data_IF_102044581168
#
_entry.id   IF_102044581168
#
_cell.length_a   1.000
_cell.length_b   1.000
_cell.length_c   1.000
_cell.angle_alpha   90.00
_cell.angle_beta   90.00
_cell.angle_gamma   90.00
#
_symmetry.space_group_name_H-M   'P 1'
#
loop_
_entity.id
_entity.type
_entity.pdbx_description
1 polymer ?
#
# COMPACT_ATOMS: atom_id res chain seq x y z
N UNK A 1 -27.02 10.29 70.48
CA UNK A 1 -26.34 11.05 70.30
C UNK A 1 -25.08 10.62 69.31
N UNK A 2 -25.06 10.06 68.07
CA UNK A 2 -24.04 9.81 67.76
C UNK A 2 -23.59 10.72 66.21
N UNK A 3 -22.62 11.74 66.59
CA UNK A 3 -21.96 12.62 65.50
C UNK A 3 -21.46 11.54 64.56
N UNK A 4 -21.38 11.61 63.41
CA UNK A 4 -21.54 11.44 62.16
C UNK A 4 -20.70 12.56 61.42
N UNK A 5 -19.11 11.76 61.77
CA UNK A 5 -18.49 12.94 60.94
C UNK A 5 -18.08 12.51 59.11
N UNK A 6 -18.78 13.33 58.78
CA UNK A 6 -18.49 13.47 57.09
C UNK A 6 -17.51 14.23 56.55
N UNK A 7 -16.22 13.42 56.03
CA UNK A 7 -14.66 13.87 55.51
C UNK A 7 -15.24 14.39 54.12
N UNK A 8 -15.56 15.55 54.00
CA UNK A 8 -15.31 15.94 52.55
C UNK A 8 -14.18 15.68 51.26
N UNK A 9 -14.24 14.93 50.50
CA UNK A 9 -13.27 14.63 49.88
C UNK A 9 -13.07 15.94 48.56
N UNK A 10 -12.13 16.82 49.29
CA UNK A 10 -11.66 18.13 48.28
C UNK A 10 -11.05 17.47 46.55
N UNK A 11 -11.56 17.07 46.32
CA UNK A 11 -10.53 16.84 44.57
C UNK A 11 -10.11 18.61 44.12
N UNK A 12 -9.07 18.95 44.72
CA UNK A 12 -8.61 19.58 43.94
C UNK A 12 -7.89 19.60 42.48
N UNK A 13 -8.61 20.04 42.09
CA UNK A 13 -8.55 20.23 40.25
C UNK A 13 -7.00 21.00 39.98
N UNK A 14 -5.88 20.41 40.10
CA UNK A 14 -5.04 21.09 39.47
C UNK A 14 -4.74 21.27 38.13
N UNK A 15 -5.78 22.86 37.84
CA UNK A 15 -5.53 22.86 36.17
C UNK A 15 -3.58 23.17 36.11
N UNK A 16 -2.95 22.51 34.70
CA UNK A 16 -1.98 22.84 34.53
C UNK A 16 -2.19 24.06 34.04
N UNK A 17 -0.68 24.58 34.70
CA UNK A 17 -0.34 26.40 34.25
C UNK A 17 -0.45 26.11 33.14
N UNK A 18 -0.58 26.83 32.20
CA UNK A 18 -0.18 27.22 30.76
C UNK A 18 1.01 27.11 30.50
N UNK A 19 1.69 26.08 30.34
CA UNK A 19 3.57 26.10 29.78
C UNK A 19 3.85 27.55 29.39
N UNK A 20 4.60 28.45 29.15
CA UNK A 20 5.03 29.37 28.23
C UNK A 20 5.48 28.76 27.19
N UNK A 21 4.92 28.75 25.68
CA UNK A 21 5.95 28.31 24.83
C UNK A 21 6.58 29.07 24.88
N UNK A 22 7.68 28.68 24.47
CA UNK A 22 9.32 29.53 23.98
C UNK A 22 9.04 29.25 22.46
N UNK A 23 8.75 30.51 21.64
CA UNK A 23 8.54 30.27 19.91
C UNK A 23 10.20 31.06 19.77
N UNK A 24 11.13 30.87 20.51
CA UNK A 24 12.79 30.58 19.50
C UNK A 24 13.03 29.58 19.42
N UNK A 25 11.99 28.53 19.96
CA UNK A 25 13.27 27.05 19.64
C UNK A 25 12.69 26.90 18.34
N UNK A 26 13.88 26.48 17.72
CA UNK A 26 13.25 25.38 15.93
C UNK A 26 12.38 24.60 15.99
N UNK A 27 12.09 23.77 17.29
CA UNK A 27 10.99 22.92 17.40
C UNK A 27 10.02 23.07 18.48
N UNK A 28 8.57 23.39 18.31
CA UNK A 28 7.30 23.08 19.60
C UNK A 28 7.25 22.00 19.76
N UNK A 29 7.72 21.59 21.29
CA UNK A 29 6.92 20.64 21.93
C UNK A 29 5.77 20.62 22.87
N UNK A 30 4.66 20.16 22.11
CA UNK A 30 3.57 20.12 23.30
C UNK A 30 3.03 18.54 24.23
N UNK A 31 3.34 18.86 25.20
CA UNK A 31 2.91 17.83 25.90
C UNK A 31 1.65 17.55 26.13
N UNK A 32 0.49 18.55 25.64
CA UNK A 32 -1.21 18.77 25.51
C UNK A 32 -1.55 19.20 24.11
N UNK A 33 -2.29 18.31 23.68
CA UNK A 33 -2.62 18.64 22.10
C UNK A 33 -3.67 19.73 22.17
N UNK A 34 -4.33 19.90 23.47
CA UNK A 34 -4.73 21.38 23.83
C UNK A 34 -3.60 22.65 23.54
N UNK A 35 -2.99 22.22 23.76
CA UNK A 35 -1.88 23.53 23.99
C UNK A 35 -1.31 23.90 21.93
N UNK A 36 -2.10 23.00 21.39
CA UNK A 36 -1.62 23.60 19.84
C UNK A 36 -1.93 24.91 19.29
N UNK A 37 -4.01 24.49 19.89
CA UNK A 37 -4.33 26.09 19.24
C UNK A 37 -3.54 27.24 19.61
N UNK A 38 -3.17 27.37 21.18
CA UNK A 38 -2.55 28.39 21.67
C UNK A 38 -1.20 28.31 21.23
N UNK A 39 -0.17 27.33 20.75
CA UNK A 39 1.18 27.51 20.49
C UNK A 39 0.88 28.35 18.95
N UNK A 40 0.53 27.84 18.05
CA UNK A 40 -0.04 28.19 16.98
C UNK A 40 -0.76 30.40 17.13
N UNK A 41 -1.46 30.11 18.26
CA UNK A 41 -2.01 31.86 18.26
C UNK A 41 -0.78 32.48 18.19
N UNK A 42 0.32 31.97 19.21
CA UNK A 42 1.61 33.00 19.66
C UNK A 42 2.99 32.83 18.75
N UNK A 43 2.81 32.03 18.27
CA UNK A 43 3.76 31.71 17.30
C UNK A 43 3.68 31.99 15.83
N UNK A 44 2.92 31.81 15.27
CA UNK A 44 2.14 31.85 14.01
C UNK A 44 2.61 33.52 14.13
N UNK A 45 2.95 33.72 12.70
CA UNK A 45 3.18 34.93 12.55
C UNK A 45 2.43 35.12 10.94
N UNK A 46 1.72 36.47 11.04
CA UNK A 46 1.10 36.73 9.37
C UNK A 46 2.51 37.38 8.57
N UNK A 47 2.13 36.26 7.30
CA UNK A 47 3.02 36.74 6.29
C UNK A 47 2.11 36.78 4.74
N UNK A 48 2.07 38.61 4.61
CA UNK A 48 1.42 38.26 3.54
C UNK A 48 -0.24 37.80 3.70
N UNK A 49 -0.66 37.90 4.76
CA UNK A 49 -2.25 37.68 5.00
C UNK A 49 -2.58 36.22 5.52
N UNK A 50 -1.28 35.29 5.59
CA UNK A 50 -1.09 33.71 5.64
C UNK A 50 -0.33 33.75 7.08
N UNK A 51 -1.16 33.07 7.63
CA UNK A 51 -0.56 32.63 9.46
C UNK A 51 0.40 31.33 8.99
N UNK A 52 1.82 32.22 9.07
CA UNK A 52 2.76 30.95 8.80
C UNK A 52 3.78 30.56 10.27
N UNK A 53 3.81 29.34 10.61
CA UNK A 53 4.53 29.05 12.00
C UNK A 53 5.94 28.42 11.31
N UNK A 54 6.90 29.21 11.57
CA UNK A 54 8.20 29.06 11.45
C UNK A 54 9.24 27.84 11.88
N UNK A 55 8.30 27.09 13.21
CA UNK A 55 8.65 26.32 13.46
C UNK A 55 8.56 24.73 13.11
N UNK A 56 9.10 23.64 13.33
CA UNK A 56 8.56 22.04 13.70
C UNK A 56 7.70 21.88 14.60
N UNK A 57 7.01 21.49 14.66
CA UNK A 57 5.66 20.54 15.73
C UNK A 57 6.16 19.43 16.56
N UNK A 58 6.29 19.20 17.66
CA UNK A 58 6.63 17.70 18.44
C UNK A 58 5.47 17.84 18.99
N UNK A 59 4.41 17.11 19.13
CA UNK A 59 3.32 16.82 19.70
C UNK A 59 3.76 15.12 20.09
N UNK A 60 3.48 14.90 22.02
CA UNK A 60 3.78 14.40 22.72
C UNK A 60 2.04 13.80 23.05
N UNK A 61 1.75 12.91 22.57
CA UNK A 61 0.78 11.81 23.35
C UNK A 61 0.82 10.90 24.50
N UNK A 62 0.20 11.49 25.90
CA UNK A 62 0.84 10.61 26.56
C UNK A 62 -0.69 9.94 27.30
N UNK A 63 -1.74 10.61 27.28
CA UNK A 63 -3.09 10.21 27.09
C UNK A 63 -3.77 10.25 26.65
N UNK A 64 -5.49 10.02 26.67
CA UNK A 64 -6.85 10.47 25.74
C UNK A 64 -7.14 11.35 25.64
N UNK A 65 -6.58 12.03 24.12
CA UNK A 65 -7.29 13.47 24.09
C UNK A 65 -7.53 13.34 22.19
N UNK A 66 -9.09 13.97 22.32
CA UNK A 66 -9.63 12.93 21.31
C UNK A 66 -9.07 14.20 19.37
N UNK A 67 -8.72 15.33 19.72
CA UNK A 67 -8.62 16.54 18.38
C UNK A 67 -7.74 16.98 19.18
N UNK A 68 -6.66 17.37 17.75
CA UNK A 68 -5.85 18.44 17.20
C UNK A 68 -6.23 19.17 16.72
N UNK A 69 -6.87 20.90 16.28
CA UNK A 69 -7.22 21.52 15.59
C UNK A 69 -5.86 22.64 15.27
N UNK A 70 -5.20 22.72 13.66
CA UNK A 70 -4.11 23.49 13.37
C UNK A 70 -4.97 25.06 12.87
N UNK A 71 -6.35 24.77 13.03
CA UNK A 71 -6.69 26.29 12.48
C UNK A 71 -6.50 27.73 13.57
N UNK A 72 -6.63 29.10 12.55
CA UNK A 72 -5.96 28.88 11.59
C UNK A 72 -5.10 29.35 11.02
N UNK A 73 -4.10 28.51 11.18
CA UNK A 73 -2.48 28.30 10.38
C UNK A 73 -3.12 28.14 8.37
N UNK A 74 -2.45 28.35 7.98
CA UNK A 74 -2.15 28.15 6.71
C UNK A 74 -0.91 27.48 6.36
N UNK A 75 0.13 27.74 7.09
CA UNK A 75 1.67 27.27 6.45
C UNK A 75 2.29 26.65 7.90
N UNK A 76 2.66 25.61 7.62
CA UNK A 76 3.99 25.55 8.96
C UNK A 76 5.06 24.91 7.87
N UNK A 77 6.13 25.73 8.22
CA UNK A 77 7.18 25.49 7.44
C UNK A 77 8.32 24.72 8.12
N UNK A 78 8.23 23.86 8.26
CA UNK A 78 8.72 22.86 9.28
C UNK A 78 8.13 21.19 9.49
N UNK A 79 8.84 20.33 10.03
CA UNK A 79 7.97 18.84 10.18
C UNK A 79 7.46 18.86 11.13
N UNK A 80 6.34 17.99 11.00
CA UNK A 80 5.58 17.92 12.58
C UNK A 80 5.61 16.40 13.07
N UNK A 81 5.99 16.35 13.97
CA UNK A 81 6.29 15.01 14.53
C UNK A 81 5.08 14.08 15.26
N UNK A 82 4.45 13.72 15.32
CA UNK A 82 3.30 12.72 16.64
C UNK A 82 4.00 11.95 17.13
N UNK A 83 4.06 12.23 18.10
CA UNK A 83 4.82 10.54 19.07
C UNK A 83 4.02 10.29 19.64
N UNK A 84 3.67 8.74 19.38
CA UNK A 84 2.32 8.77 20.37
C UNK A 84 2.97 7.50 21.40
N UNK A 85 3.16 8.02 22.58
CA UNK A 85 3.79 7.37 23.34
C UNK A 85 3.05 6.30 24.36
N UNK A 86 3.40 4.98 24.78
CA UNK A 86 2.84 3.88 24.90
C UNK A 86 4.13 3.64 26.38
N UNK A 87 2.92 3.77 27.52
CA UNK A 87 2.93 2.96 28.77
C UNK A 87 2.20 1.65 28.73
N UNK A 88 3.43 0.78 29.45
CA UNK A 88 3.10 -0.29 29.70
C UNK A 88 3.13 -0.56 31.45
N UNK A 89 1.94 -0.34 31.99
CA UNK A 89 2.31 -1.26 33.46
C UNK A 89 2.24 -2.36 33.55
N UNK A 90 3.61 -2.93 34.52
CA UNK A 90 4.16 -4.64 34.53
C UNK A 90 3.22 -4.33 35.96
N UNK A 91 2.31 -5.26 36.62
CA UNK A 91 1.79 -5.41 38.01
C UNK A 91 2.45 -7.10 38.51
N UNK A 92 3.98 -7.18 39.16
CA UNK A 92 4.30 -8.14 39.47
C UNK A 92 3.71 -8.52 40.77
N UNK A 93 2.67 -9.40 41.08
CA UNK A 93 2.17 -9.66 41.64
C UNK A 93 0.77 -10.74 42.10
N UNK A 94 0.59 -11.69 42.77
CA UNK A 94 -0.99 -12.89 42.31
C UNK A 94 -1.84 -11.57 42.32
N UNK A 95 -3.18 -12.11 41.22
CA UNK A 95 -3.63 -11.30 41.21
C UNK A 95 -4.65 -10.35 42.80
N UNK A 96 -4.86 -11.02 43.65
CA UNK A 96 -5.01 -10.52 44.97
C UNK A 96 -4.90 -9.30 45.37
N UNK A 97 -3.14 -9.33 45.34
CA UNK A 97 -2.18 -7.76 45.66
C UNK A 97 -2.10 -6.55 44.49
N UNK A 98 -2.84 -6.73 43.48
CA UNK A 98 -2.91 -5.81 42.90
C UNK A 98 -4.78 -4.63 43.10
N UNK A 99 -4.96 -4.42 44.18
CA UNK A 99 -6.34 -4.10 44.52
C UNK A 99 -7.09 -2.59 43.88
N UNK A 100 -6.27 -2.04 43.35
CA UNK A 100 -7.19 -1.29 42.36
C UNK A 100 -6.02 -0.83 41.09
N UNK A 101 -5.39 -2.10 40.61
CA UNK A 101 -5.16 -1.94 38.97
C UNK A 101 -6.18 -2.89 38.31
N UNK A 102 -7.01 -2.56 37.92
CA UNK A 102 -7.89 -2.96 36.32
C UNK A 102 -7.18 -4.59 35.89
N UNK A 103 -7.38 -5.63 36.25
CA UNK A 103 -6.75 -6.71 35.58
C UNK A 103 -7.18 -6.65 33.79
N UNK A 104 -5.93 -6.42 33.40
CA UNK A 104 -5.66 -6.98 32.05
C UNK A 104 -6.36 -5.83 30.80
N UNK A 105 -6.99 -4.60 31.29
CA UNK A 105 -7.44 -3.98 30.06
C UNK A 105 -6.26 -2.59 29.83
N UNK A 106 -5.68 -3.10 28.96
CA UNK A 106 -4.61 -2.00 28.83
C UNK A 106 -5.13 -0.31 28.25
N UNK A 107 -4.84 0.29 29.29
CA UNK A 107 -5.23 1.56 28.79
C UNK A 107 -5.22 1.98 27.18
N UNK A 108 -6.48 2.04 26.53
CA UNK A 108 -6.17 2.19 25.12
C UNK A 108 -5.98 3.35 24.92
N UNK A 109 -5.30 4.41 24.77
CA UNK A 109 -5.54 6.04 24.48
C UNK A 109 -6.43 5.97 23.36
N UNK A 110 -7.16 6.55 23.08
CA UNK A 110 -8.01 7.51 22.29
C UNK A 110 -7.19 7.60 20.92
N UNK A 111 -7.30 7.15 19.61
CA UNK A 111 -6.08 8.07 18.72
C UNK A 111 -6.64 9.48 18.19
N UNK A 112 -5.29 10.35 18.10
CA UNK A 112 -5.36 11.48 18.05
C UNK A 112 -6.19 11.90 16.66
N UNK A 113 -7.03 12.50 16.49
CA UNK A 113 -7.83 13.35 15.10
C UNK A 113 -7.18 14.32 15.06
N UNK A 114 -6.48 14.92 14.42
CA UNK A 114 -5.76 15.71 13.44
C UNK A 114 -6.51 17.12 12.09
N UNK A 115 -6.84 17.71 12.20
CA UNK A 115 -7.95 18.22 11.14
C UNK A 115 -7.09 19.74 11.58
N UNK A 116 -7.34 20.28 10.06
CA UNK A 116 -7.79 21.91 9.43
C UNK A 116 -8.35 22.05 8.65
N UNK A 117 -9.02 22.86 8.36
CA UNK A 117 -9.80 23.80 7.30
C UNK A 117 -8.96 24.70 6.43
N UNK A 118 -7.77 25.31 6.89
CA UNK A 118 -7.24 26.20 6.17
C UNK A 118 -5.90 26.05 6.02
N UNK A 119 -5.12 24.56 6.44
CA UNK A 119 -4.12 24.41 6.53
C UNK A 119 -3.86 24.10 4.89
N UNK A 120 -3.10 24.89 4.37
CA UNK A 120 -2.36 24.61 2.95
C UNK A 120 -1.00 23.88 2.52
N UNK A 121 -0.05 24.80 3.83
CA UNK A 121 1.41 23.97 2.98
C UNK A 121 2.20 23.43 4.35
N UNK A 122 2.57 22.27 4.11
CA UNK A 122 3.89 21.89 4.94
C UNK A 122 5.20 21.79 4.97
N UNK A 123 5.89 22.58 4.72
CA UNK A 123 7.13 22.66 4.35
C UNK A 123 8.53 21.24 4.42
N UNK A 124 7.64 20.33 5.50
CA UNK A 124 8.38 19.78 6.19
C UNK A 124 7.74 18.12 5.85
N UNK A 125 8.14 17.61 6.46
CA UNK A 125 7.31 15.96 6.93
C UNK A 125 6.15 15.61 8.01
N UNK A 126 5.22 14.96 7.79
CA UNK A 126 4.37 14.88 9.02
C UNK A 126 5.04 13.19 8.90
N UNK A 127 5.88 12.88 10.41
CA UNK A 127 6.39 11.85 11.31
C UNK A 127 5.30 11.17 12.10
N UNK A 128 4.65 10.22 12.27
CA UNK A 128 3.89 9.11 12.94
C UNK A 128 4.64 8.42 13.80
N UNK A 129 5.26 8.64 15.39
CA UNK A 129 5.40 7.19 15.62
C UNK A 129 5.08 6.98 17.02
N UNK A 130 4.86 5.63 16.46
CA UNK A 130 4.71 4.91 17.95
C UNK A 130 5.57 4.88 18.68
N UNK A 131 6.14 5.86 19.92
CA UNK A 131 7.48 5.34 20.48
C UNK A 131 6.88 4.51 21.84
N UNK A 132 7.63 3.09 22.14
CA UNK A 132 7.72 2.27 23.09
C UNK A 132 8.43 2.73 24.39
N UNK A 133 8.18 3.41 24.95
CA UNK A 133 8.54 3.74 26.36
C UNK A 133 8.66 2.56 27.21
N UNK A 134 10.13 2.21 27.09
CA UNK A 134 10.39 1.09 28.56
C UNK A 134 10.46 1.97 30.17
N UNK A 135 9.15 2.20 30.81
CA UNK A 135 9.57 3.21 31.91
C UNK A 135 10.46 1.99 32.61
N UNK A 136 11.91 2.44 33.37
CA UNK A 136 12.93 2.00 33.83
C UNK A 136 12.14 1.27 35.05
N UNK A 137 12.06 -0.26 35.55
CA UNK A 137 11.53 -0.73 36.64
C UNK A 137 11.39 -0.35 37.24
N UNK A 138 10.84 0.18 38.84
CA UNK A 138 10.68 0.48 39.77
C UNK A 138 11.88 0.12 40.73
N UNK A 139 12.56 0.39 41.31
CA UNK A 139 13.88 -0.55 41.87
C UNK A 139 12.98 -1.59 42.67
N UNK A 140 12.99 -2.87 42.35
CA UNK A 140 12.30 -4.09 43.14
C UNK A 140 12.69 -4.04 44.30
N UNK A 141 12.21 -3.75 45.83
CA UNK A 141 12.84 -4.07 46.86
C UNK A 141 13.49 -5.23 46.95
N UNK A 142 15.22 -5.15 47.25
CA UNK A 142 15.77 -6.08 47.38
C UNK A 142 15.35 -7.35 48.54
N UNK A 143 15.10 -8.43 47.83
CA UNK A 143 14.22 -9.49 49.03
C UNK A 143 13.90 -10.37 48.76
N UNK A 144 12.98 -10.07 47.07
CA UNK A 144 12.10 -11.12 46.35
C UNK A 144 13.18 -12.04 45.71
N UNK A 145 12.25 -13.81 44.83
CA UNK A 145 12.93 -14.27 44.44
C UNK A 145 12.64 -13.95 43.19
N UNK A 146 13.55 -14.14 42.29
CA UNK A 146 13.94 -13.49 40.75
C UNK A 146 12.85 -14.98 39.80
N UNK A 147 11.85 -14.42 39.61
CA UNK A 147 10.64 -14.47 38.91
C UNK A 147 11.02 -13.59 37.39
N UNK A 148 11.58 -14.97 36.45
CA UNK A 148 11.93 -15.17 34.94
C UNK A 148 10.55 -14.17 33.89
N UNK A 149 10.70 -13.04 34.12
CA UNK A 149 9.57 -12.00 33.09
C UNK A 149 9.36 -12.76 31.85
N UNK A 150 8.33 -13.41 31.53
CA UNK A 150 7.84 -13.95 30.40
C UNK A 150 7.27 -12.32 29.70
N UNK A 151 7.61 -11.99 28.77
CA UNK A 151 7.76 -11.69 27.37
C UNK A 151 6.28 -10.24 27.35
N UNK A 152 6.93 -9.21 27.10
CA UNK A 152 6.32 -8.21 26.57
C UNK A 152 4.79 -8.31 25.62
N UNK A 153 3.79 -7.80 26.34
CA UNK A 153 2.50 -8.02 25.68
C UNK A 153 2.63 -6.54 24.92
N UNK A 154 2.17 -6.81 23.45
CA UNK A 154 2.05 -5.61 22.30
C UNK A 154 0.44 -4.76 22.38
N UNK A 155 0.71 -3.88 23.35
CA UNK A 155 -0.68 -2.89 23.10
C UNK A 155 -0.88 -1.42 22.71
N UNK A 156 -1.77 -1.89 21.90
CA UNK A 156 -1.80 -0.45 20.65
C UNK A 156 -3.15 0.42 20.51
N UNK A 157 -3.04 1.11 20.11
CA UNK A 157 -4.07 2.16 20.00
C UNK A 157 -5.64 1.52 19.33
N UNK A 158 -6.79 2.17 19.90
CA UNK A 158 -8.39 0.81 19.53
C UNK A 158 -8.58 1.74 18.05
N UNK A 159 -8.13 3.32 18.28
CA UNK A 159 -8.81 3.74 16.82
C UNK A 159 -7.70 4.07 16.10
N UNK A 160 -7.94 4.35 14.63
CA UNK A 160 -6.93 4.83 13.58
C UNK A 160 -6.79 6.30 13.94
N UNK A 161 -5.45 6.49 13.70
CA UNK A 161 -5.23 7.98 13.93
C UNK A 161 -5.24 8.80 12.19
N UNK A 162 -6.35 9.90 12.97
CA UNK A 162 -7.15 10.52 11.41
C UNK A 162 -6.48 11.62 11.48
N UNK A 163 -6.17 11.60 9.95
CA UNK A 163 -5.39 13.04 9.22
C UNK A 163 -6.52 13.61 8.31
N UNK A 164 -7.10 15.09 8.66
CA UNK A 164 -7.93 15.85 8.17
C UNK A 164 -7.66 17.10 7.74
N UNK A 165 -7.03 16.90 6.29
CA UNK A 165 -6.67 18.50 5.85
C UNK A 165 -6.68 18.63 4.46
N UNK A 166 -8.21 19.03 4.15
CA UNK A 166 -8.76 18.78 2.58
C UNK A 166 -8.17 19.80 1.88
N UNK A 167 -7.10 21.07 2.14
CA UNK A 167 -7.00 21.73 1.48
C UNK A 167 -4.62 22.13 1.42
N UNK A 168 -4.93 20.73 1.94
CA UNK A 168 -3.27 20.58 2.06
C UNK A 168 -2.90 20.47 0.55
N UNK A 169 -2.10 21.51 0.47
CA UNK A 169 -1.52 21.43 -1.52
C UNK A 169 -0.06 21.13 -1.17
N UNK A 170 0.64 20.94 -0.51
CA UNK A 170 2.12 20.71 -0.02
C UNK A 170 2.53 20.68 1.18
N UNK A 171 3.19 18.88 1.26
CA UNK A 171 3.88 18.18 2.33
C UNK A 171 4.62 17.32 1.64
N UNK A 172 5.70 17.21 2.25
CA UNK A 172 7.22 16.77 2.27
C UNK A 172 7.08 15.25 1.71
N UNK A 173 6.59 14.93 2.89
CA UNK A 173 6.07 13.12 2.61
C UNK A 173 5.09 13.43 4.30
N UNK A 174 4.10 11.93 4.31
CA UNK A 174 3.76 11.62 5.29
C UNK A 174 3.81 10.02 5.85
N UNK A 175 4.70 10.32 6.85
CA UNK A 175 5.66 8.87 7.09
C UNK A 175 5.10 8.66 8.25
N UNK A 176 4.60 7.07 8.59
CA UNK A 176 4.22 6.15 9.84
C UNK A 176 5.01 5.09 9.97
N UNK A 177 5.58 5.07 11.38
CA UNK A 177 6.38 4.37 11.84
C UNK A 177 5.57 3.22 13.03
N UNK A 178 5.15 2.00 13.33
CA UNK A 178 5.34 1.89 14.68
C UNK A 178 4.04 1.01 14.41
N UNK A 179 3.61 0.40 15.35
CA UNK A 179 2.29 -0.49 15.69
C UNK A 179 1.18 -0.10 15.41
N UNK A 180 0.43 1.43 14.93
CA UNK A 180 -0.41 1.80 14.51
C UNK A 180 -1.16 0.95 14.17
N UNK A 181 -3.13 1.28 14.99
CA UNK A 181 -4.06 -0.02 14.77
C UNK A 181 -4.57 0.60 13.46
N UNK A 182 -4.35 1.35 12.58
CA UNK A 182 -4.88 2.17 11.51
C UNK A 182 -4.61 3.98 11.12
N UNK A 183 -4.61 4.00 9.56
CA UNK A 183 -4.52 5.46 9.94
C UNK A 183 -5.09 5.98 8.50
N UNK A 184 -5.97 6.86 8.95
CA UNK A 184 -6.84 8.08 7.54
C UNK A 184 -6.13 8.82 7.48
N UNK A 185 -6.15 9.19 6.38
CA UNK A 185 -5.95 10.67 5.71
C UNK A 185 -6.68 11.09 4.68
N UNK A 186 -7.23 12.54 5.11
CA UNK A 186 -7.49 13.28 3.93
C UNK A 186 -6.67 14.11 3.64
N UNK A 187 -5.54 14.05 2.79
CA UNK A 187 -5.00 15.23 1.96
C UNK A 187 -5.59 15.65 0.84
N UNK A 188 -5.14 16.63 1.16
CA UNK A 188 -5.60 17.92 -0.35
C UNK A 188 -4.96 17.50 -1.60
N UNK A 189 -4.92 18.19 -2.55
CA UNK A 189 -4.21 17.65 -3.92
C UNK A 189 -2.28 18.32 -3.33
N UNK A 190 -1.91 17.14 -2.89
CA UNK A 190 -0.37 17.44 -2.00
C UNK A 190 0.27 16.54 -3.50
N UNK A 191 1.27 16.59 -3.50
CA UNK A 191 2.14 15.99 -4.80
C UNK A 191 3.30 14.81 -4.13
N UNK A 192 3.43 14.62 -2.71
CA UNK A 192 4.38 14.22 -2.43
C UNK A 192 3.90 12.62 -1.90
N UNK A 193 4.78 11.61 -1.02
CA UNK A 193 4.58 10.29 -1.17
C UNK A 193 4.02 10.19 0.02
N UNK A 194 3.21 8.91 0.38
CA UNK A 194 3.16 8.75 1.67
C UNK A 194 3.76 7.54 2.09
N UNK A 195 4.36 7.02 3.05
CA UNK A 195 5.10 6.13 3.23
C UNK A 195 4.51 5.40 4.83
N UNK A 196 3.89 4.25 4.81
CA UNK A 196 3.74 3.96 5.97
C UNK A 196 4.35 2.09 5.98
N UNK A 197 4.93 2.23 7.53
CA UNK A 197 5.97 0.89 7.73
C UNK A 197 5.77 0.54 8.77
N UNK A 198 6.01 -1.11 8.89
CA UNK A 198 5.70 -1.69 10.63
C UNK A 198 4.38 -1.55 11.05
N UNK A 199 3.61 -0.81 10.29
CA UNK A 199 2.28 -0.42 11.46
C UNK A 199 1.57 -1.90 11.25
N UNK A 200 0.35 -2.04 12.08
CA UNK A 200 -1.12 -2.94 12.36
C UNK A 200 -2.29 -2.55 11.28
N UNK A 201 -1.68 -2.11 10.58
CA UNK A 201 -3.18 -1.24 9.64
C UNK A 201 -4.00 -2.56 9.68
N UNK A 202 -5.31 -1.91 10.50
CA UNK A 202 -6.51 -2.37 10.20
C UNK A 202 -7.04 -2.49 8.67
N UNK A 203 -7.19 -0.85 8.36
CA UNK A 203 -8.11 0.05 7.58
C UNK A 203 -6.95 0.94 7.18
N UNK A 204 -6.07 1.28 5.87
CA UNK A 204 -6.23 2.55 5.47
C UNK A 204 -6.86 3.37 4.33
N UNK A 205 -6.82 4.54 4.60
CA UNK A 205 -7.73 5.22 3.31
C UNK A 205 -7.02 6.31 3.25
N UNK A 206 -6.32 6.75 1.96
CA UNK A 206 -5.81 7.76 1.40
C UNK A 206 -6.27 8.24 0.50
N UNK A 207 -7.30 9.28 0.90
CA UNK A 207 -8.05 10.51 -0.11
C UNK A 207 -6.77 11.61 -0.44
N UNK A 208 -6.35 11.15 -1.60
CA UNK A 208 -5.39 12.20 -2.10
C UNK A 208 -5.65 12.32 -3.72
N UNK A 209 -5.78 13.66 -4.35
CA UNK A 209 -5.55 13.78 -5.64
C UNK A 209 -4.60 13.27 -6.73
N UNK A 210 -3.44 13.66 -6.20
CA UNK A 210 -2.21 13.44 -6.61
C UNK A 210 -0.76 13.01 -5.38
N UNK A 211 0.10 11.95 -6.04
CA UNK A 211 1.07 11.78 -5.23
C UNK A 211 2.20 11.05 -6.20
N UNK A 212 3.59 11.51 -5.42
CA UNK A 212 4.49 10.90 -6.04
C UNK A 212 4.94 9.53 -5.99
N UNK A 213 4.21 8.63 -4.60
CA UNK A 213 4.33 7.83 -4.83
C UNK A 213 3.04 7.39 -2.88
N UNK A 214 3.25 6.04 -3.24
CA UNK A 214 2.44 5.48 -2.26
C UNK A 214 2.90 4.01 -1.79
N UNK A 215 3.85 4.11 -0.55
CA UNK A 215 4.53 2.47 0.22
C UNK A 215 3.92 2.53 1.34
N UNK A 216 3.57 1.37 1.37
CA UNK A 216 3.08 0.21 2.06
C UNK A 216 4.11 -1.00 2.64
N UNK A 217 4.80 -1.18 3.44
CA UNK A 217 5.95 -2.09 3.90
C UNK A 217 6.04 -2.68 5.29
N UNK A 218 6.02 -3.89 5.23
CA UNK A 218 6.85 -4.51 6.67
C UNK A 218 5.65 -4.15 7.91
N UNK A 219 4.06 -4.47 7.41
CA UNK A 219 3.28 -3.98 8.23
C UNK A 219 2.55 -5.87 8.64
N UNK A 220 2.19 -5.38 10.02
CA UNK A 220 1.97 -6.53 11.08
C UNK A 220 0.81 -7.05 10.76
N UNK A 221 0.28 -8.34 11.14
CA UNK A 221 -1.06 -8.57 11.12
C UNK A 221 -2.27 -7.32 11.82
N UNK A 222 -3.38 -6.97 11.55
CA UNK A 222 -4.64 -6.14 12.10
C UNK A 222 -5.19 -7.22 13.27
N UNK A 223 -5.71 -6.87 14.86
CA UNK A 223 -5.99 -7.52 15.87
C UNK A 223 -7.12 -8.63 15.11
N UNK A 224 -7.60 -8.29 14.08
CA UNK A 224 -9.02 -9.52 13.60
C UNK A 224 -9.08 -8.63 12.54
N UNK A 225 -9.29 -10.10 11.00
CA UNK A 225 -9.86 -9.67 10.24
C UNK A 225 -8.43 -9.34 9.36
N UNK A 226 -8.67 -8.90 8.14
CA UNK A 226 -7.99 -8.71 7.06
C UNK A 226 -7.96 -7.09 7.07
N UNK A 227 -6.46 -6.52 6.74
CA UNK A 227 -6.25 -5.34 6.03
C UNK A 227 -6.70 -4.79 4.83
N UNK A 228 -7.44 -3.32 4.79
CA UNK A 228 -7.62 -2.94 3.60
C UNK A 228 -7.38 -1.88 3.33
N UNK A 229 -6.20 -1.40 1.94
CA UNK A 229 -6.03 0.05 1.65
C UNK A 229 -7.03 0.40 0.69
N UNK A 230 -7.63 1.10 0.67
CA UNK A 230 -8.56 2.41 -0.01
C UNK A 230 -7.69 3.68 -0.44
N UNK A 231 -7.82 4.16 -1.68
CA UNK A 231 -6.80 5.34 -2.29
C UNK A 231 -7.69 5.74 -2.94
N UNK A 232 -8.26 7.04 -2.96
CA UNK A 232 -8.91 7.93 -3.96
C UNK A 232 -8.21 8.45 -4.81
N UNK A 233 -6.64 8.50 -4.97
CA UNK A 233 -5.58 8.93 -6.14
C UNK A 233 -6.42 8.82 -7.34
N UNK A 234 -6.71 10.01 -8.09
CA UNK A 234 -6.18 9.96 -9.49
C UNK A 234 -5.23 9.48 -9.52
N UNK A 235 -3.85 10.23 -9.26
CA UNK A 235 -2.98 9.85 -10.03
C UNK A 235 -1.52 9.73 -9.15
N UNK A 236 -0.72 8.37 -9.43
CA UNK A 236 0.54 8.01 -8.69
C UNK A 236 1.76 8.78 -9.49
N UNK A 237 2.49 9.60 -9.72
CA UNK A 237 3.72 10.18 -10.32
C UNK A 237 4.92 9.21 -10.48
N UNK A 238 5.11 8.55 -9.57
CA UNK A 238 6.02 7.25 -9.42
C UNK A 238 6.19 5.72 -9.44
N UNK A 239 5.55 5.33 -8.18
CA UNK A 239 5.54 4.39 -7.52
C UNK A 239 4.27 4.13 -6.79
N UNK A 240 3.87 3.19 -6.60
CA UNK A 240 2.54 2.35 -5.76
C UNK A 240 3.49 1.09 -5.68
N UNK A 241 4.66 0.76 -4.20
CA UNK A 241 5.30 -0.39 -3.74
C UNK A 241 4.81 -0.80 -2.53
N UNK A 242 4.21 -2.21 -2.66
CA UNK A 242 3.89 -2.41 -1.45
C UNK A 242 4.48 -4.18 -0.80
N UNK A 243 4.77 -4.24 0.16
CA UNK A 243 5.59 -5.72 0.31
C UNK A 243 5.60 -5.83 1.74
N UNK A 244 5.63 -7.05 1.52
CA UNK A 244 5.56 -7.76 3.43
C UNK A 244 4.66 -7.40 4.31
N UNK A 245 3.33 -7.35 3.70
CA UNK A 245 2.51 -6.84 4.59
C UNK A 245 1.59 -7.91 4.78
N UNK A 246 1.85 -8.69 6.19
CA UNK A 246 1.05 -9.84 6.86
C UNK A 246 -0.47 -9.28 7.36
N UNK A 247 -0.88 -9.82 6.73
CA UNK A 247 -2.85 -9.44 6.91
C UNK A 247 -3.41 -8.97 5.86
N UNK A 248 -2.73 -8.24 4.88
CA UNK A 248 -3.32 -7.29 4.03
C UNK A 248 -4.18 -8.14 3.11
N UNK A 249 -5.39 -7.86 3.08
CA UNK A 249 -6.46 -8.43 2.43
C UNK A 249 -6.50 -8.22 1.23
N UNK A 250 -7.09 -6.39 0.82
CA UNK A 250 -7.66 -5.82 0.25
C UNK A 250 -6.97 -4.68 -0.36
N UNK A 251 -6.74 -4.28 -1.45
CA UNK A 251 -6.14 -3.42 -2.00
C UNK A 251 -7.57 -2.58 -3.18
N UNK A 252 -7.44 -1.11 -3.23
CA UNK A 252 -8.73 -0.91 -3.89
C UNK A 252 -8.11 0.57 -4.03
N UNK A 253 -7.74 0.80 -5.58
CA UNK A 253 -7.32 2.36 -5.94
C UNK A 253 -8.61 2.49 -7.19
N UNK A 254 -9.83 3.07 -6.71
CA UNK A 254 -11.09 3.17 -7.74
C UNK A 254 -11.15 4.67 -8.61
N UNK A 255 -10.38 5.21 -8.24
CA UNK A 255 -10.06 6.75 -8.88
C UNK A 255 -8.54 6.48 -9.71
N UNK A 256 -7.70 5.85 -9.43
CA UNK A 256 -6.07 5.82 -10.04
C UNK A 256 -6.60 5.47 -12.05
N UNK A 257 -6.32 6.66 -12.26
CA UNK A 257 -5.97 6.90 -13.68
C UNK A 257 -4.70 6.66 -14.26
N UNK A 258 -3.62 6.65 -13.59
CA UNK A 258 -2.42 6.68 -13.70
C UNK A 258 -1.72 6.31 -12.71
N UNK A 259 -0.66 5.00 -12.71
CA UNK A 259 0.68 5.44 -12.51
C UNK A 259 1.88 4.82 -12.94
N UNK A 260 3.13 5.42 -12.62
CA UNK A 260 4.37 5.28 -13.35
C UNK A 260 5.05 3.08 -12.92
N UNK A 261 4.86 3.05 -11.58
CA UNK A 261 5.44 1.81 -11.01
C UNK A 261 4.41 1.30 -10.20
N UNK A 262 4.00 -0.10 -10.55
CA UNK A 262 3.03 -0.84 -10.11
C UNK A 262 3.58 -1.95 -9.13
N UNK A 263 3.96 -2.32 -7.44
CA UNK A 263 4.77 -3.13 -7.67
C UNK A 263 4.38 -3.68 -6.13
N UNK A 264 3.35 -5.17 -6.17
CA UNK A 264 3.00 -5.65 -5.05
C UNK A 264 3.59 -6.78 -4.99
N UNK A 265 4.23 -7.18 -3.76
CA UNK A 265 5.08 -8.58 -3.66
C UNK A 265 4.93 -8.77 -2.38
N UNK A 266 5.28 -10.46 -1.94
CA UNK A 266 5.65 -10.73 -0.66
C UNK A 266 3.99 -10.12 0.07
N UNK A 267 3.16 -10.17 -0.20
CA UNK A 267 2.17 -10.01 0.69
C UNK A 267 1.01 -11.41 0.93
N UNK A 268 1.38 -12.10 1.73
CA UNK A 268 0.67 -13.55 1.98
C UNK A 268 -0.80 -13.61 2.17
N UNK A 269 -1.33 -13.11 2.19
CA UNK A 269 -2.60 -12.66 2.78
C UNK A 269 -3.35 -12.43 1.70
N UNK A 270 -3.05 -11.36 0.37
CA UNK A 270 -3.54 -10.63 0.04
C UNK A 270 -4.63 -11.51 -1.10
N UNK A 271 -5.80 -10.65 -1.08
CA UNK A 271 -7.29 -11.68 -1.56
C UNK A 271 -7.56 -10.78 -2.99
N UNK A 272 -7.39 -9.69 -3.29
CA UNK A 272 -8.09 -8.84 -3.78
C UNK A 272 -6.97 -7.29 -4.06
N UNK A 273 -7.19 -7.24 -5.29
CA UNK A 273 -6.27 -5.83 -6.11
C UNK A 273 -7.24 -5.39 -6.93
N UNK A 274 -7.83 -4.31 -6.44
CA UNK A 274 -8.80 -3.79 -7.81
C UNK A 274 -8.05 -2.33 -7.94
N UNK A 275 -8.24 -2.00 -9.41
CA UNK A 275 -7.95 -0.32 -9.58
C UNK A 275 -8.55 -0.36 -10.81
N UNK A 276 -8.80 1.25 -11.20
CA UNK A 276 -9.32 1.79 -12.56
C UNK A 276 -8.08 2.53 -13.23
N UNK A 277 -6.69 1.96 -13.03
CA UNK A 277 -5.91 2.58 -13.41
C UNK A 277 -5.58 2.33 -15.44
N UNK A 278 -5.67 3.34 -15.75
CA UNK A 278 -6.15 3.20 -17.67
C UNK A 278 -4.67 3.11 -18.07
N UNK A 279 -3.07 3.33 -17.85
CA UNK A 279 -2.30 3.34 -17.92
C UNK A 279 -1.04 2.99 -17.02
N UNK A 280 -0.10 2.36 -16.86
CA UNK A 280 0.92 2.29 -16.63
C UNK A 280 2.18 1.77 -16.66
N UNK A 281 3.55 2.09 -16.69
CA UNK A 281 5.31 2.05 -17.00
C UNK A 281 5.25 0.17 -16.90
N UNK A 282 5.05 -0.11 -15.64
CA UNK A 282 5.57 -1.22 -15.33
C UNK A 282 4.55 -1.75 -13.79
N UNK A 283 4.16 -3.18 -14.23
CA UNK A 283 4.03 -3.70 -13.16
C UNK A 283 4.13 -5.16 -12.88
N UNK A 284 4.78 -5.86 -11.48
CA UNK A 284 5.36 -6.51 -10.90
C UNK A 284 3.84 -6.67 -9.49
N UNK A 285 3.52 -8.25 -10.02
CA UNK A 285 2.57 -8.57 -9.00
C UNK A 285 3.39 -10.33 -8.53
N UNK A 286 4.09 -10.01 -7.43
CA UNK A 286 4.75 -11.28 -7.33
C UNK A 286 4.47 -12.19 -6.01
N UNK A 287 4.91 -13.10 -5.56
CA UNK A 287 4.99 -13.79 -4.03
C UNK A 287 3.45 -13.20 -3.24
N UNK A 288 2.25 -12.87 -3.92
CA UNK A 288 1.50 -12.17 -3.20
C UNK A 288 0.55 -13.54 -2.79
N UNK A 289 -0.41 -13.65 -1.72
CA UNK A 289 -1.43 -14.86 -1.27
C UNK A 289 -2.14 -15.62 -2.37
N UNK A 290 -1.82 -17.13 -2.25
CA UNK A 290 -2.74 -18.04 -3.53
C UNK A 290 -3.86 -17.84 -4.03
N UNK A 291 -4.76 -17.23 -3.35
CA UNK A 291 -6.34 -16.44 -3.56
C UNK A 291 -6.11 -14.66 -4.12
N UNK A 292 -5.24 -14.52 -4.85
CA UNK A 292 -4.69 -12.92 -4.94
C UNK A 292 -5.95 -12.96 -6.26
N UNK A 293 -6.67 -11.81 -6.55
CA UNK A 293 -7.33 -11.69 -7.63
C UNK A 293 -7.07 -10.13 -8.18
N UNK A 294 -6.48 -9.98 -9.35
CA UNK A 294 -6.53 -9.15 -9.60
C UNK A 294 -7.57 -8.53 -10.67
N UNK A 295 -7.77 -7.13 -11.01
CA UNK A 295 -9.08 -6.43 -11.42
C UNK A 295 -8.90 -4.82 -12.13
N UNK A 296 -8.01 -4.96 -13.08
CA UNK A 296 -7.63 -3.70 -13.67
C UNK A 296 -8.82 -3.65 -15.32
N UNK A 297 -9.50 -2.97 -15.08
CA UNK A 297 -10.95 -3.49 -15.81
C UNK A 297 -11.17 -2.00 -16.81
N UNK A 298 -10.25 -1.26 -16.56
CA UNK A 298 -9.94 0.19 -17.60
C UNK A 298 -8.45 -0.07 -18.10
N UNK A 299 -7.82 -0.84 -17.86
CA UNK A 299 -5.88 -1.20 -18.08
C UNK A 299 -5.93 -1.00 -19.26
N UNK A 300 -5.48 -0.03 -20.02
CA UNK A 300 -5.76 0.47 -21.70
C UNK A 300 -4.00 -0.35 -22.29
N UNK A 301 -2.83 0.26 -21.31
CA UNK A 301 -1.57 -0.13 -21.82
C UNK A 301 -0.92 -0.46 -20.61
N UNK A 302 0.06 -0.83 -20.92
CA UNK A 302 1.58 -1.26 -20.20
C UNK A 302 2.81 -0.87 -20.46
N UNK A 303 3.39 -0.37 -19.93
CA UNK A 303 5.21 0.12 -20.64
C UNK A 303 4.67 1.53 -20.99
N UNK A 304 3.65 2.50 -20.74
CA UNK A 304 3.57 3.60 -21.50
C UNK A 304 3.90 4.76 -20.23
N UNK A 305 4.18 5.75 -20.72
CA UNK A 305 4.94 7.06 -19.12
C UNK A 305 3.77 8.09 -20.77
N UNK A 306 3.11 8.42 -19.56
CA UNK A 306 2.06 9.70 -20.39
C UNK A 306 2.72 10.95 -20.02
N UNK A 307 3.92 11.16 -19.40
CA UNK A 307 3.84 12.65 -18.69
C UNK A 307 5.22 13.02 -18.32
N UNK A 308 6.10 12.31 -19.19
CA UNK A 308 7.51 13.01 -19.09
C UNK A 308 7.53 13.75 -20.39
N UNK A 309 8.16 14.97 -20.86
CA UNK A 309 9.01 16.15 -21.96
C UNK A 309 9.71 15.01 -22.69
N UNK A 310 10.03 13.56 -22.17
CA UNK A 310 10.41 12.45 -23.69
C UNK A 310 9.48 11.28 -22.60
N UNK A 311 9.07 10.44 -24.13
CA UNK A 311 8.34 9.34 -24.14
C UNK A 311 9.19 8.09 -23.19
N UNK A 312 8.99 8.41 -21.71
CA UNK A 312 9.27 7.06 -21.24
C UNK A 312 9.27 5.99 -21.44
N UNK A 313 9.80 4.88 -22.11
CA UNK A 313 9.54 3.40 -22.78
C UNK A 313 9.95 3.12 -21.88
N UNK A 314 9.27 1.87 -21.13
CA UNK A 314 9.77 0.86 -19.73
C UNK A 314 10.31 0.00 -20.58
N UNK A 315 11.71 -0.31 -19.88
CA UNK A 315 12.75 -1.59 -19.91
C UNK A 315 12.66 -2.41 -19.46
N UNK A 316 11.23 -2.51 -18.89
CA UNK A 316 10.78 -3.86 -18.00
C UNK A 316 9.38 -4.47 -18.27
N UNK A 317 9.43 -5.58 -18.26
CA UNK A 317 8.82 -6.63 -18.73
C UNK A 317 7.54 -6.22 -17.18
N UNK A 318 6.34 -6.74 -17.65
CA UNK A 318 5.62 -6.88 -16.48
C UNK A 318 5.52 -8.08 -16.08
N UNK A 319 5.20 -8.67 -14.76
CA UNK A 319 5.35 -10.33 -14.31
C UNK A 319 4.64 -9.79 -13.27
N UNK A 320 3.20 -11.06 -13.82
CA UNK A 320 2.18 -11.42 -13.07
C UNK A 320 2.16 -13.23 -12.66
N UNK A 321 2.18 -12.96 -11.21
CA UNK A 321 3.02 -14.68 -10.61
C UNK A 321 2.02 -15.02 -9.35
N UNK A 322 1.50 -15.81 -9.44
CA UNK A 322 0.80 -16.34 -8.19
C UNK A 322 -0.55 -15.98 -8.11
N UNK A 323 -1.39 -15.05 -9.02
CA UNK A 323 -2.56 -14.96 -9.04
C UNK A 323 -3.76 -16.24 -9.42
N UNK A 324 -4.80 -16.11 -8.54
CA UNK A 324 -5.79 -16.95 -8.62
C UNK A 324 -6.91 -16.56 -9.68
N UNK A 325 -6.83 -15.76 -9.87
CA UNK A 325 -8.05 -14.81 -11.26
C UNK A 325 -7.26 -13.37 -11.60
N UNK A 326 -7.74 -13.11 -13.06
CA UNK A 326 -7.30 -12.46 -13.29
C UNK A 326 -8.07 -11.84 -14.31
N UNK A 327 -8.32 -10.35 -14.24
CA UNK A 327 -8.86 -9.92 -15.61
C UNK A 327 -8.56 -8.20 -16.07
N UNK A 328 -8.30 -8.44 -17.35
CA UNK A 328 -7.62 -7.27 -17.93
C UNK A 328 -8.35 -6.65 -19.24
N UNK A 329 -9.74 -6.51 -19.48
CA UNK A 329 -10.79 -6.69 -20.08
C UNK A 329 -10.53 -5.40 -21.29
N UNK A 330 -10.06 -4.59 -20.87
CA UNK A 330 -9.82 -3.13 -21.73
C UNK A 330 -7.70 -3.12 -22.34
N UNK A 331 -7.07 -4.35 -21.76
CA UNK A 331 -6.08 -4.37 -22.20
C UNK A 331 -5.58 -4.30 -23.16
N UNK A 332 -5.37 -3.35 -24.34
CA UNK A 332 -5.30 -3.34 -25.76
C UNK A 332 -3.76 -3.35 -25.95
N UNK A 333 -2.40 -2.78 -25.61
CA UNK A 333 -1.38 -3.41 -25.71
C UNK A 333 -0.18 -2.73 -24.77
N UNK A 334 0.96 -3.60 -25.45
CA UNK A 334 2.12 -2.87 -24.32
C UNK A 334 3.15 -2.08 -25.36
N UNK A 335 3.65 -1.38 -24.43
CA UNK A 335 4.32 -0.02 -24.79
C UNK A 335 5.79 0.04 -24.46
N UNK A 336 6.43 -0.59 -25.70
CA UNK A 336 8.53 0.06 -25.08
C UNK A 336 9.64 -1.21 -25.24
N UNK A 337 10.74 -0.75 -25.48
CA UNK A 337 11.57 -1.62 -26.37
C UNK A 337 11.48 -2.94 -25.80
N UNK A 338 11.44 -3.47 -23.99
CA UNK A 338 11.25 -4.65 -23.75
C UNK A 338 9.67 -4.93 -22.94
N UNK A 339 8.94 -4.35 -23.03
CA UNK A 339 7.62 -4.38 -22.48
C UNK A 339 6.84 -5.66 -22.52
N UNK A 340 8.02 -6.69 -21.93
CA UNK A 340 7.24 -7.97 -21.95
C UNK A 340 6.05 -8.08 -21.02
N UNK A 341 5.36 -9.45 -21.21
CA UNK A 341 3.74 -9.42 -20.61
C UNK A 341 3.95 -11.09 -20.17
N UNK A 342 4.36 -10.96 -18.32
CA UNK A 342 4.88 -12.93 -18.19
C UNK A 342 3.68 -13.28 -17.62
N UNK A 343 2.88 -14.17 -17.51
CA UNK A 343 1.94 -15.17 -16.82
C UNK A 343 2.45 -16.40 -16.27
N UNK A 344 3.19 -16.39 -15.11
CA UNK A 344 4.18 -17.28 -14.55
C UNK A 344 3.70 -18.18 -12.91
N UNK A 345 4.16 -19.43 -12.76
CA UNK A 345 2.61 -19.69 -11.71
C UNK A 345 1.78 -19.26 -11.15
N UNK A 346 0.69 -19.14 -12.08
CA UNK A 346 -0.39 -18.56 -11.69
C UNK A 346 -1.53 -20.09 -11.64
N UNK A 347 -2.44 -20.10 -11.01
CA UNK A 347 -3.73 -20.71 -10.35
C UNK A 347 -5.06 -20.46 -11.47
N UNK A 348 -4.82 -19.52 -12.20
CA UNK A 348 -5.85 -19.13 -13.13
C UNK A 348 -5.75 -19.81 -14.30
N UNK A 349 -7.76 -20.27 -14.36
CA UNK A 349 -8.01 -21.68 -14.93
C UNK A 349 -8.12 -21.33 -16.67
N UNK A 350 -8.64 -19.74 -16.95
CA UNK A 350 -8.43 -19.12 -18.34
C UNK A 350 -7.45 -18.09 -18.37
N UNK A 351 -6.91 -17.52 -19.27
CA UNK A 351 -6.29 -16.62 -19.45
C UNK A 351 -6.81 -15.26 -20.99
N UNK A 352 -8.14 -14.96 -20.96
CA UNK A 352 -8.77 -14.37 -22.00
C UNK A 352 -7.86 -13.26 -21.85
N UNK A 353 -7.63 -12.19 -23.26
CA UNK A 353 -6.82 -11.20 -23.19
C UNK A 353 -7.81 -10.32 -24.31
N UNK A 354 -8.69 -10.51 -24.45
CA UNK A 354 -10.05 -10.45 -25.65
C UNK A 354 -9.73 -8.52 -26.60
N UNK A 355 -8.91 -7.94 -26.00
CA UNK A 355 -9.05 -6.63 -26.34
C UNK A 355 -7.63 -5.73 -27.03
N UNK A 356 -6.56 -7.27 -26.62
CA UNK A 356 -4.99 -7.07 -26.51
C UNK A 356 -4.92 -7.15 -28.19
N UNK A 357 -4.09 -6.38 -28.48
CA UNK A 357 -3.64 -6.27 -30.21
C UNK A 357 -2.06 -6.52 -30.63
N UNK A 358 -1.41 -6.06 -29.67
CA UNK A 358 -0.23 -6.17 -29.72
C UNK A 358 0.72 -6.43 -27.94
N UNK A 359 2.08 -6.87 -28.41
CA UNK A 359 3.01 -7.14 -27.13
C UNK A 359 4.25 -6.66 -27.94
N UNK A 360 4.86 -5.18 -27.60
CA UNK A 360 6.23 -4.75 -28.07
C UNK A 360 7.08 -5.42 -27.30
N UNK A 361 7.25 -6.25 -26.69
CA UNK A 361 8.40 -7.04 -25.92
C UNK A 361 7.67 -8.54 -26.25
N UNK A 362 8.52 -9.34 -25.32
CA UNK A 362 7.59 -10.89 -25.07
C UNK A 362 6.95 -11.11 -24.43
N UNK A 363 5.67 -12.37 -25.03
CA UNK A 363 4.33 -12.41 -24.44
C UNK A 363 5.01 -14.13 -23.86
N UNK A 364 4.88 -14.11 -22.34
CA UNK A 364 5.53 -15.53 -21.56
C UNK A 364 4.47 -16.01 -21.08
N UNK A 365 4.33 -16.83 -20.83
CA UNK A 365 3.00 -18.15 -20.51
C UNK A 365 3.49 -19.17 -19.83
N UNK A 366 3.86 -19.33 -18.54
CA UNK A 366 4.76 -20.38 -17.94
C UNK A 366 4.05 -20.79 -16.83
N UNK A 367 4.80 -22.35 -16.05
CA UNK A 367 4.39 -22.68 -14.80
C UNK A 367 2.57 -22.82 -14.43
N UNK A 368 1.72 -22.31 -15.61
CA UNK A 368 0.48 -21.90 -14.83
C UNK A 368 -0.23 -23.33 -14.79
N UNK A 369 -0.42 -24.05 -13.32
CA UNK A 369 -0.66 -25.59 -13.60
C UNK A 369 -1.94 -25.55 -13.79
N UNK A 370 -3.25 -24.64 -13.68
CA UNK A 370 -4.68 -24.85 -13.44
C UNK A 370 -4.95 -23.95 -14.84
N UNK A 371 -4.33 -23.79 -15.95
CA UNK A 371 -4.53 -22.82 -17.25
C UNK A 371 -4.95 -24.53 -18.05
N UNK A 372 -6.17 -23.81 -18.35
CA UNK A 372 -6.41 -25.04 -19.57
C UNK A 372 -6.93 -24.02 -20.73
N UNK A 373 -7.09 -23.02 -21.37
CA UNK A 373 -7.54 -22.58 -22.19
C UNK A 373 -6.62 -20.97 -22.37
N UNK A 374 -6.01 -20.54 -23.51
CA UNK A 374 -5.96 -19.06 -23.67
C UNK A 374 -6.59 -18.51 -24.99
N UNK A 375 -6.95 -16.89 -24.94
CA UNK A 375 -7.97 -16.91 -26.11
C UNK A 375 -7.40 -15.41 -26.34
N UNK A 376 -6.95 -14.76 -27.45
CA UNK A 376 -5.98 -13.79 -27.57
C UNK A 376 -6.72 -13.43 -29.31
N UNK A 377 -7.78 -13.42 -28.86
CA UNK A 377 -8.81 -13.36 -30.63
C UNK A 377 -8.76 -11.63 -30.91
N UNK A 378 -7.62 -10.84 -30.81
CA UNK A 378 -7.66 -9.48 -31.59
C UNK A 378 -5.90 -9.24 -31.62
N UNK A 379 -4.75 -10.17 -30.90
CA UNK A 379 -3.25 -10.38 -30.70
C UNK A 379 -2.68 -10.10 -31.92
N UNK A 380 -2.14 -9.40 -33.18
CA UNK A 380 -2.00 -9.31 -34.07
C UNK A 380 -0.32 -9.61 -34.09
N UNK A 381 0.36 -9.06 -33.12
CA UNK A 381 1.79 -8.94 -33.28
C UNK A 381 2.41 -9.05 -31.86
N UNK A 382 3.20 -9.97 -32.09
CA UNK A 382 4.37 -9.91 -30.69
C UNK A 382 6.06 -9.53 -31.09
N UNK A 383 6.69 -8.39 -30.78
CA UNK A 383 7.67 -7.74 -31.75
C UNK A 383 8.60 -8.36 -31.13
N UNK A 384 8.66 -9.45 -29.80
CA UNK A 384 9.56 -10.18 -30.15
C UNK A 384 9.32 -11.87 -29.71
N UNK A 385 9.36 -12.94 -28.35
CA UNK A 385 9.39 -13.99 -28.63
C UNK A 385 7.51 -14.38 -28.04
N UNK A 386 7.31 -15.52 -28.30
CA UNK A 386 6.16 -16.19 -27.39
C UNK A 386 6.70 -17.70 -27.05
N UNK A 387 6.21 -17.81 -25.70
CA UNK A 387 6.84 -18.52 -25.11
C UNK A 387 5.71 -18.99 -24.59
N UNK A 388 6.01 -20.43 -24.12
CA UNK A 388 4.09 -21.28 -23.51
C UNK A 388 4.91 -22.27 -23.25
N UNK A 389 5.14 -22.57 -22.06
CA UNK A 389 5.49 -23.91 -21.47
C UNK A 389 5.38 -24.10 -19.80
N UNK A 390 5.65 -25.26 -19.77
CA UNK A 390 4.87 -26.01 -18.24
C UNK A 390 3.47 -25.69 -17.76
N UNK A 391 2.78 -25.69 -18.43
CA UNK A 391 1.14 -25.55 -18.54
C UNK A 391 0.53 -27.12 -18.83
N UNK A 392 0.67 -27.92 -17.50
CA UNK A 392 0.63 -29.08 -18.00
C UNK A 392 -1.08 -29.43 -18.14
N UNK A 393 -2.01 -28.61 -17.65
CA UNK A 393 -3.71 -28.48 -18.35
C UNK A 393 -3.91 -27.85 -19.79
N UNK A 394 -3.41 -27.11 -20.31
CA UNK A 394 -3.42 -26.26 -21.12
C UNK A 394 -3.91 -27.37 -22.75
N UNK A 395 -4.88 -27.29 -23.13
CA UNK A 395 -5.19 -27.79 -24.10
C UNK A 395 -5.74 -26.90 -25.18
N UNK A 396 -5.99 -25.49 -24.97
CA UNK A 396 -6.10 -25.11 -26.87
C UNK A 396 -5.46 -23.90 -26.26
N UNK A 397 -4.98 -23.06 -27.70
CA UNK A 397 -4.28 -21.90 -27.62
C UNK A 397 -5.05 -21.35 -28.74
N UNK A 398 -6.16 -20.38 -28.16
CA UNK A 398 -5.88 -19.18 -29.90
C UNK A 398 -5.56 -18.14 -29.72
N UNK A 399 -4.92 -17.65 -31.33
CA UNK A 399 -4.25 -16.99 -31.78
C UNK A 399 -4.79 -16.47 -33.00
N UNK A 400 -6.00 -16.87 -33.31
CA UNK A 400 -6.30 -16.57 -35.44
C UNK A 400 -5.82 -15.44 -35.91
N UNK A 401 -5.77 -14.23 -35.64
CA UNK A 401 -4.88 -13.28 -35.62
C UNK A 401 -3.79 -12.72 -36.04
N UNK A 402 -2.77 -13.59 -35.30
CA UNK A 402 -1.51 -13.46 -34.72
C UNK A 402 -0.86 -13.29 -36.30
N UNK A 403 -0.08 -12.08 -36.64
CA UNK A 403 0.65 -12.27 -38.11
C UNK A 403 1.84 -12.31 -37.56
N UNK A 404 2.52 -11.59 -36.68
CA UNK A 404 4.05 -11.58 -36.44
C UNK A 404 4.39 -11.67 -35.34
N UNK A 405 5.66 -13.05 -34.75
CA UNK A 405 6.29 -12.97 -33.77
C UNK A 405 7.71 -13.09 -34.38
N UNK A 406 8.73 -12.58 -33.25
CA UNK A 406 10.52 -12.98 -33.82
C UNK A 406 10.50 -14.81 -33.82
N UNK A 407 10.13 -15.17 -32.44
CA UNK A 407 10.12 -16.56 -32.19
C UNK A 407 9.23 -17.15 -31.82
N UNK A 408 8.66 -18.35 -32.03
CA UNK A 408 7.11 -19.27 -31.03
C UNK A 408 7.67 -20.27 -30.38
N UNK A 409 7.60 -20.29 -29.21
CA UNK A 409 8.31 -21.92 -28.78
C UNK A 409 7.41 -22.47 -27.73
N UNK A 410 6.77 -23.20 -28.11
CA UNK A 410 4.89 -23.90 -27.64
C UNK A 410 5.51 -25.49 -27.18
N UNK A 411 5.65 -25.87 -25.83
CA UNK A 411 5.84 -26.58 -25.14
C UNK A 411 4.44 -26.93 -24.68
N UNK A 412 4.25 -28.29 -24.61
CA UNK A 412 2.78 -29.02 -23.65
C UNK A 412 2.05 -29.91 -24.34
N UNK A 413 0.65 -29.91 -23.54
CA UNK A 413 -0.19 -31.12 -23.74
C UNK A 413 -1.00 -30.72 -24.73
N UNK A 414 -1.01 -29.50 -25.83
CA UNK A 414 -1.93 -28.98 -26.38
C UNK A 414 -2.43 -29.96 -27.40
N UNK A 415 -3.81 -29.49 -27.59
CA UNK A 415 -4.55 -30.84 -28.46
C UNK A 415 -4.77 -29.59 -29.57
N UNK A 416 -5.45 -28.86 -29.09
CA UNK A 416 -5.36 -27.74 -30.29
C UNK A 416 -4.55 -25.90 -29.96
N UNK A 417 -3.90 -25.64 -31.09
CA UNK A 417 -3.01 -23.97 -31.27
C UNK A 417 -3.69 -23.80 -32.23
N UNK A 418 -4.21 -22.50 -32.59
CA UNK A 418 -4.80 -21.75 -33.75
C UNK A 418 -3.61 -20.52 -34.17
N UNK A 419 -3.13 -20.67 -35.95
CA UNK A 419 -2.47 -19.42 -35.83
C UNK A 419 -3.01 -19.31 -37.07
N UNK A 420 -4.05 -19.29 -37.41
CA UNK A 420 -4.17 -19.20 -39.26
C UNK A 420 -3.85 -17.88 -39.71
N UNK A 421 -3.39 -16.95 -39.00
CA UNK A 421 -3.13 -15.41 -39.77
C UNK A 421 -1.15 -15.55 -40.09
N UNK A 422 -0.74 -16.50 -39.08
CA UNK A 422 0.82 -16.21 -39.09
C UNK A 422 1.51 -16.01 -40.56
N UNK A 423 2.12 -15.22 -40.28
CA UNK A 423 3.28 -14.72 -41.72
C UNK A 423 4.36 -16.04 -41.55
N UNK A 424 4.71 -16.70 -42.33
CA UNK A 424 6.03 -17.66 -41.99
C UNK A 424 7.47 -17.36 -42.24
N UNK A 425 7.35 -15.94 -42.80
CA UNK A 425 8.71 -15.44 -43.96
C UNK A 425 9.68 -14.88 -42.27
N UNK A 426 9.79 -14.95 -41.27
CA UNK A 426 10.69 -14.46 -40.54
C UNK A 426 10.28 -14.99 -38.95
N UNK A 427 9.67 -16.01 -39.03
CA UNK A 427 9.66 -16.82 -37.40
C UNK A 427 10.18 -17.81 -37.23
N UNK A 428 11.30 -18.13 -36.23
CA UNK A 428 11.85 -19.33 -35.44
C UNK A 428 10.98 -20.23 -35.07
N UNK A 429 9.82 -20.55 -35.51
CA UNK A 429 8.74 -21.40 -34.85
C UNK A 429 8.88 -22.96 -34.64
N UNK A 430 8.54 -23.14 -32.82
CA UNK A 430 8.91 -24.69 -32.08
C UNK A 430 7.73 -24.90 -31.73
N UNK A 431 7.08 -25.85 -31.88
CA UNK A 431 5.78 -26.38 -31.40
C UNK A 431 5.74 -27.81 -31.17
N UNK A 432 5.37 -27.98 -29.79
CA UNK A 432 5.35 -29.44 -29.42
C UNK A 432 4.15 -29.80 -28.43
N UNK A 433 3.12 -30.71 -28.68
CA UNK A 433 1.68 -31.01 -28.38
C UNK A 433 1.91 -32.02 -27.90
N UNK A 434 0.51 -32.47 -27.61
CA UNK A 434 0.08 -33.90 -27.27
C UNK A 434 0.30 -34.77 -28.24
N UNK A 435 0.14 -36.62 -28.53
CA UNK A 435 -0.14 -37.18 -29.59
C UNK A 435 -1.33 -37.13 -30.20
N UNK A 436 -2.33 -36.29 -29.81
CA UNK A 436 -3.30 -36.54 -30.58
C UNK A 436 -3.46 -34.95 -31.03
N UNK A 437 -2.63 -33.94 -31.50
CA UNK A 437 -2.52 -32.89 -31.66
C UNK A 437 -2.65 -32.84 -32.91
N UNK A 438 -3.50 -31.98 -34.12
CA UNK A 438 -3.25 -32.06 -35.62
C UNK A 438 -2.50 -31.01 -35.72
N UNK A 439 -1.24 -31.55 -36.32
CA UNK A 439 -0.17 -31.35 -37.14
C UNK A 439 -0.60 -30.25 -38.73
N UNK A 440 -1.64 -30.78 -39.12
CA UNK A 440 -1.50 -30.87 -40.57
C UNK A 440 -0.99 -29.17 -41.01
N UNK A 441 -1.83 -28.38 -40.30
CA UNK A 441 -1.61 -27.15 -41.35
C UNK A 441 -0.30 -26.39 -40.51
N UNK A 442 0.37 -26.66 -39.76
CA UNK A 442 1.74 -26.39 -38.99
C UNK A 442 2.79 -27.30 -40.16
N UNK A 443 2.70 -28.42 -40.86
CA UNK A 443 3.46 -28.66 -41.46
C UNK A 443 3.44 -28.33 -42.66
N UNK A 444 2.15 -28.17 -43.51
CA UNK A 444 2.03 -27.36 -45.00
C UNK A 444 2.35 -26.02 -44.83
N UNK A 445 2.73 -25.21 -44.03
CA UNK A 445 2.62 -23.91 -43.59
C UNK A 445 4.51 -23.50 -43.54
N UNK A 446 4.92 -24.66 -42.25
CA UNK A 446 6.21 -24.34 -42.00
C UNK A 446 7.34 -25.29 -42.28
N UNK A 447 7.22 -26.81 -42.45
CA UNK A 447 7.98 -27.38 -42.69
C UNK A 447 8.27 -27.63 -44.29
N UNK A 448 7.84 -26.50 -44.82
CA UNK A 448 8.31 -26.77 -46.48
C UNK A 448 9.48 -26.11 -46.99
N UNK A 449 10.29 -25.39 -45.66
CA UNK A 449 11.22 -24.15 -45.86
C UNK A 449 12.53 -25.07 -44.95
N UNK A 450 12.94 -25.69 -44.57
CA UNK A 450 14.41 -26.68 -44.14
C UNK A 450 14.54 -27.16 -45.51
#
# INVERSE_FOLDING_TARGET
MVWSLRLATFAVAILPGAAQIDCTQSTLTLTAPAQASSAISSCGTPVNGVTTLKNSLSINFTAVAPKVSFDPIDTIDGDIYINVYRYTYFCEGEPATCPNHPTKESVIAAAPNFSSSTLRNITGRIRVECIAHQIPAAPIPIGLPSRRLKRQETVTTADPITFDFPKLEIMDNLYATGPLDGIYANLGPSYNPVNIDATRVSDLKVDMVNSSGLYFYDNLPPRGGKASIISTATEINSTIEMWNNTGLGTISLPKLGYTRMFSIHDNPDLETLESSVTSMQYMNLTKNGPKTALFLDQLHTIGEGQREWWPYKSNHGSYLTGLAAINLPALKKTIGPTSDLRFTSNSIPDLQLSMLNSVNGSFIIEDNESLFDIGLARLQTIHADLTVSGNPRLLNFTANVLKTAASIFMAGDFTNVEFFSLESESVNFELSGAPSMDCSWFDDHFLARS
#
